data_IF_800013278680
#
_entry.id   IF_800013278680
#
_cell.length_a   1.000
_cell.length_b   1.000
_cell.length_c   1.000
_cell.angle_alpha   90.00
_cell.angle_beta   90.00
_cell.angle_gamma   90.00
#
_symmetry.space_group_name_H-M   'P 1'
#
loop_
_entity.id
_entity.type
_entity.pdbx_description
1 polymer ?
#
# COMPACT_ATOMS: atom_id res chain seq x y z
N UNK A 1 -30.40 54.71 7.93
CA UNK A 1 -29.01 54.52 8.76
C UNK A 1 -30.22 53.38 9.30
N UNK A 2 -29.71 52.58 9.51
CA UNK A 2 -30.23 51.11 10.19
C UNK A 2 -30.29 51.22 11.56
N UNK A 3 -31.27 51.30 12.46
CA UNK A 3 -31.20 51.60 13.69
C UNK A 3 -30.54 50.43 14.56
N UNK A 4 -29.93 49.73 13.98
CA UNK A 4 -29.86 48.14 14.50
C UNK A 4 -28.59 47.15 13.71
N UNK A 5 -27.70 47.24 13.78
CA UNK A 5 -26.61 46.43 13.31
C UNK A 5 -26.53 45.18 13.37
N UNK A 6 -26.46 44.58 12.29
CA UNK A 6 -27.15 42.91 12.15
C UNK A 6 -25.76 42.33 11.66
N UNK A 7 -25.22 41.09 12.54
CA UNK A 7 -23.58 40.86 11.85
C UNK A 7 -24.14 39.04 12.03
N UNK A 8 -24.58 38.83 10.67
CA UNK A 8 -24.64 37.39 10.23
C UNK A 8 -24.24 36.86 9.14
N UNK A 9 -23.97 35.71 9.04
CA UNK A 9 -23.24 34.90 7.82
C UNK A 9 -24.58 33.47 7.43
N UNK A 10 -25.34 33.66 5.76
CA UNK A 10 -25.48 32.98 5.81
C UNK A 10 -24.95 31.81 5.04
N UNK A 11 -23.80 31.58 5.08
CA UNK A 11 -22.81 30.72 4.09
C UNK A 11 -22.73 31.25 2.71
N UNK A 12 -22.08 30.03 2.40
CA UNK A 12 -21.35 30.12 0.90
C UNK A 12 -22.28 29.45 0.09
N UNK A 13 -22.25 29.73 -1.52
CA UNK A 13 -23.04 28.87 -2.29
C UNK A 13 -22.47 27.49 -2.12
N UNK A 14 -21.22 27.42 -2.10
CA UNK A 14 -20.20 26.08 -1.85
C UNK A 14 -20.39 25.90 -0.56
N UNK A 15 -20.92 24.85 -0.02
CA UNK A 15 -21.10 23.71 1.40
C UNK A 15 -19.54 23.46 1.55
N UNK A 16 -18.35 23.56 1.26
CA UNK A 16 -16.96 23.63 1.16
C UNK A 16 -15.71 24.34 2.52
N UNK A 17 -16.97 25.76 3.01
CA UNK A 17 -16.24 26.39 4.11
C UNK A 17 -16.67 25.65 5.47
N UNK A 18 -15.19 26.20 5.84
CA UNK A 18 -15.19 25.85 7.38
C UNK A 18 -15.42 26.76 8.44
N UNK A 19 -14.62 27.84 8.20
CA UNK A 19 -14.83 29.42 9.05
C UNK A 19 -14.66 30.25 7.99
N UNK A 20 -15.02 31.64 8.45
CA UNK A 20 -15.12 33.30 7.90
C UNK A 20 -15.29 33.94 8.83
N UNK A 21 -13.81 34.92 8.63
CA UNK A 21 -14.20 36.04 9.45
C UNK A 21 -15.08 37.22 9.09
N UNK A 22 -16.20 37.14 9.58
CA UNK A 22 -16.93 38.76 9.63
C UNK A 22 -15.87 39.91 9.22
N UNK A 23 -16.18 40.88 8.49
CA UNK A 23 -14.90 42.23 8.12
C UNK A 23 -15.07 43.30 8.98
N UNK A 24 -16.19 43.27 9.65
CA UNK A 24 -16.24 44.42 10.60
C UNK A 24 -15.52 43.98 12.07
N UNK A 25 -14.56 44.73 12.91
CA UNK A 25 -14.12 44.77 14.22
C UNK A 25 -14.57 45.81 15.45
N UNK A 26 -15.42 46.74 14.42
CA UNK A 26 -15.87 47.70 15.59
C UNK A 26 -17.67 47.06 15.92
N UNK A 27 -18.03 46.83 17.11
CA UNK A 27 -19.54 46.20 16.80
C UNK A 27 -19.75 47.47 18.17
N UNK A 28 -21.55 47.86 18.14
CA UNK A 28 -21.71 48.26 19.10
C UNK A 28 -22.79 47.65 20.15
N UNK A 29 -22.40 48.17 20.98
CA UNK A 29 -23.64 47.54 22.60
C UNK A 29 -25.27 47.66 21.47
N UNK A 30 -26.01 46.36 21.63
CA UNK A 30 -26.91 45.78 20.97
C UNK A 30 -27.35 45.99 19.43
N UNK A 31 -26.13 45.28 19.28
CA UNK A 31 -26.16 44.91 17.45
C UNK A 31 -26.70 43.35 17.99
N UNK A 32 -27.50 43.32 16.70
CA UNK A 32 -28.25 42.07 16.41
C UNK A 32 -27.47 40.72 15.98
N UNK A 33 -26.73 39.80 16.80
CA UNK A 33 -25.93 38.52 16.66
C UNK A 33 -26.94 37.64 16.10
N UNK A 34 -26.89 37.27 14.56
CA UNK A 34 -27.81 35.72 14.25
C UNK A 34 -26.98 34.96 13.82
N UNK A 35 -26.82 33.64 14.53
CA UNK A 35 -26.20 32.66 14.16
C UNK A 35 -27.16 31.46 13.19
N UNK A 36 -26.64 31.14 11.90
CA UNK A 36 -27.74 30.19 11.60
C UNK A 36 -27.96 28.51 12.09
N UNK A 37 -28.68 27.60 11.93
CA UNK A 37 -28.18 26.57 12.34
C UNK A 37 -27.19 25.46 11.08
N UNK A 38 -26.55 25.08 11.90
CA UNK A 38 -25.28 24.50 11.79
C UNK A 38 -24.11 24.86 11.32
N UNK A 39 -24.39 26.13 11.96
CA UNK A 39 -23.22 26.89 12.42
C UNK A 39 -23.08 27.48 13.89
N UNK A 40 -22.14 28.13 14.37
CA UNK A 40 -21.47 29.08 15.60
C UNK A 40 -20.97 30.15 15.37
N UNK A 41 -20.68 30.38 16.29
CA UNK A 41 -20.22 32.50 16.17
C UNK A 41 -19.12 32.05 17.28
N UNK A 42 -17.79 32.02 16.57
CA UNK A 42 -16.84 32.25 18.19
C UNK A 42 -16.55 33.83 17.83
N UNK A 43 -16.07 34.52 19.44
CA UNK A 43 -16.06 36.12 19.45
C UNK A 43 -14.80 35.76 20.11
N UNK A 44 -13.87 36.43 19.49
CA UNK A 44 -12.31 36.81 20.04
C UNK A 44 -12.29 38.72 19.94
N UNK A 45 -11.36 38.40 21.16
CA UNK A 45 -10.97 40.13 21.72
C UNK A 45 -9.90 40.24 22.14
N UNK A 46 -8.98 40.60 21.58
CA UNK A 46 -7.54 40.82 22.07
C UNK A 46 -6.37 39.54 22.14
N UNK A 47 -6.69 38.73 21.13
CA UNK A 47 -6.50 37.52 20.59
C UNK A 47 -6.78 36.41 21.12
N UNK A 48 -7.58 36.60 22.31
CA UNK A 48 -8.24 35.31 22.77
C UNK A 48 -9.20 35.42 22.99
N UNK A 49 -10.30 34.09 22.67
CA UNK A 49 -11.51 33.49 22.59
C UNK A 49 -12.37 33.71 23.54
N UNK A 50 -13.46 34.62 23.44
CA UNK A 50 -13.88 35.57 24.56
C UNK A 50 -15.41 34.84 25.06
N UNK A 51 -15.95 34.07 24.14
CA UNK A 51 -17.26 33.66 24.14
C UNK A 51 -17.69 32.91 22.23
N UNK A 52 -18.87 31.72 22.54
CA UNK A 52 -19.00 30.71 21.67
C UNK A 52 -20.57 31.11 21.80
N UNK A 53 -21.07 31.32 20.63
CA UNK A 53 -22.64 31.45 20.45
C UNK A 53 -23.42 30.57 19.47
N UNK A 54 -23.82 29.58 19.70
CA UNK A 54 -24.60 28.36 19.38
C UNK A 54 -26.26 29.02 18.38
N UNK A 55 -26.66 28.56 17.45
CA UNK A 55 -27.47 28.34 16.57
C UNK A 55 -28.69 29.53 17.18
N UNK A 56 -28.81 30.86 17.26
CA UNK A 56 -29.70 31.49 17.55
C UNK A 56 -29.58 33.16 17.10
N UNK A 57 -30.67 33.84 17.81
CA UNK A 57 -30.73 35.26 17.90
C UNK A 57 -30.01 35.93 19.12
N UNK A 58 -29.15 36.64 18.87
CA UNK A 58 -28.52 37.20 20.40
C UNK A 58 -28.35 38.73 20.21
N UNK A 59 -28.95 39.84 20.91
CA UNK A 59 -28.57 40.51 21.35
C UNK A 59 -27.12 40.60 22.20
N UNK A 60 -26.23 41.43 21.36
CA UNK A 60 -25.00 42.03 21.84
C UNK A 60 -25.38 42.99 23.60
N UNK A 61 -25.20 42.63 24.52
CA UNK A 61 -25.28 43.03 25.54
C UNK A 61 -24.18 42.90 26.78
N UNK A 62 -23.90 43.49 27.57
CA UNK A 62 -22.48 43.55 28.45
C UNK A 62 -23.38 41.96 29.48
N UNK A 63 -24.24 41.52 29.35
CA UNK A 63 -24.68 40.96 30.13
C UNK A 63 -24.30 39.21 29.43
N UNK A 64 -24.54 39.33 28.34
CA UNK A 64 -24.45 38.20 27.44
C UNK A 64 -22.80 38.05 27.19
N UNK A 65 -21.83 38.83 27.64
CA UNK A 65 -20.12 38.70 27.64
C UNK A 65 -20.05 39.04 28.84
N UNK A 66 -18.89 38.13 29.46
CA UNK A 66 -18.61 38.44 30.80
C UNK A 66 -17.28 39.16 30.73
N UNK A 67 -16.85 39.37 29.22
CA UNK A 67 -15.79 40.13 29.07
C UNK A 67 -15.76 41.29 29.01
N UNK A 68 -16.87 41.79 28.41
CA UNK A 68 -17.45 43.15 28.18
C UNK A 68 -17.86 43.56 29.25
N UNK A 69 -18.43 42.82 30.54
CA UNK A 69 -18.29 44.02 32.13
C UNK A 69 -17.38 44.56 32.13
N UNK A 70 -16.56 44.16 32.07
CA UNK A 70 -15.04 45.35 32.28
C UNK A 70 -15.24 46.29 31.48
N UNK A 71 -15.89 46.94 30.78
CA UNK A 71 -15.35 48.12 29.78
C UNK A 71 -16.84 49.26 29.95
N UNK A 72 -17.82 48.76 31.19
CA UNK A 72 -18.77 49.74 31.19
C UNK A 72 -18.61 50.87 31.87
N UNK A 73 -17.46 50.46 32.83
CA UNK A 73 -16.92 52.35 33.27
C UNK A 73 -16.71 53.54 32.25
N UNK A 74 -17.41 53.49 31.09
CA UNK A 74 -16.85 54.79 30.17
C UNK A 74 -18.23 55.24 30.09
N UNK A 75 -18.42 56.70 30.27
CA UNK A 75 -19.70 57.52 30.11
C UNK A 75 -20.16 57.59 28.85
N UNK A 76 -19.59 57.00 27.96
CA UNK A 76 -20.45 57.06 26.39
C UNK A 76 -21.63 56.06 26.43
N UNK A 77 -22.49 56.55 26.42
CA UNK A 77 -23.92 56.29 26.58
C UNK A 77 -24.46 55.17 25.43
N UNK A 78 -25.40 54.95 25.94
CA UNK A 78 -26.32 53.25 24.70
C UNK A 78 -25.38 52.53 23.51
N UNK A 79 -24.13 53.82 22.95
CA UNK A 79 -23.88 52.98 22.12
C UNK A 79 -22.42 53.04 22.20
N UNK A 80 -21.70 52.21 23.25
CA UNK A 80 -20.25 52.39 23.40
C UNK A 80 -19.90 51.13 22.12
N UNK A 81 -18.66 51.37 21.03
CA UNK A 81 -18.68 50.75 20.42
C UNK A 81 -16.98 50.28 21.13
N UNK A 82 -17.01 48.96 20.89
CA UNK A 82 -15.98 47.76 21.12
C UNK A 82 -15.44 47.17 19.86
N UNK A 83 -14.11 46.77 20.00
CA UNK A 83 -13.35 45.95 19.12
C UNK A 83 -13.43 44.87 19.50
N UNK A 84 -13.68 43.73 18.61
CA UNK A 84 -13.50 42.13 18.20
C UNK A 84 -13.74 41.82 17.20
N UNK A 85 -13.20 40.72 17.37
CA UNK A 85 -13.62 39.66 15.71
C UNK A 85 -14.89 38.78 15.97
N UNK A 86 -15.34 38.55 15.18
CA UNK A 86 -16.65 37.65 15.02
C UNK A 86 -15.97 36.52 14.05
N UNK A 87 -16.50 35.16 14.19
CA UNK A 87 -15.86 33.96 13.32
C UNK A 87 -17.07 33.06 12.85
N UNK A 88 -17.29 33.17 12.42
CA UNK A 88 -18.53 31.97 11.45
C UNK A 88 -17.81 30.72 11.58
N UNK A 89 -18.21 29.61 11.89
CA UNK A 89 -17.60 28.32 11.91
C UNK A 89 -18.72 27.14 11.71
N UNK A 90 -18.22 26.73 10.37
CA UNK A 90 -19.50 25.72 10.02
C UNK A 90 -19.17 24.41 10.98
N UNK A 91 -20.37 23.77 11.63
CA UNK A 91 -20.71 22.33 12.26
C UNK A 91 -21.46 21.54 11.31
N UNK A 92 -22.21 21.88 10.47
CA UNK A 92 -22.24 20.49 9.64
C UNK A 92 -21.37 19.56 9.02
N UNK A 93 -21.84 18.32 8.68
CA UNK A 93 -20.60 16.90 8.76
C UNK A 93 -20.71 17.40 7.15
N UNK A 94 -19.55 17.32 6.90
CA UNK A 94 -18.75 17.72 5.54
C UNK A 94 -18.57 16.16 5.05
N UNK A 95 -19.38 15.53 4.45
CA UNK A 95 -19.20 13.48 3.77
C UNK A 95 -18.37 13.24 2.80
N UNK A 96 -18.01 14.01 1.78
CA UNK A 96 -17.07 13.98 0.87
C UNK A 96 -16.14 14.60 0.89
N UNK A 97 -14.97 13.98 1.88
CA UNK A 97 -13.56 14.32 1.85
C UNK A 97 -12.73 12.99 1.52
N UNK A 98 -12.83 13.25 0.12
CA UNK A 98 -11.97 11.82 -0.93
C UNK A 98 -10.40 11.45 0.09
N UNK A 99 -10.07 10.65 0.18
CA UNK A 99 -8.88 10.06 -0.10
C UNK A 99 -8.23 9.27 -0.46
N UNK A 100 -7.11 8.92 -0.55
CA UNK A 100 -6.34 7.84 -1.17
C UNK A 100 -4.24 7.78 -0.83
N UNK A 101 -4.38 6.70 -1.31
CA UNK A 101 -3.09 6.72 -1.03
C UNK A 101 -1.89 7.12 -2.16
N UNK A 102 -0.90 7.98 -1.78
CA UNK A 102 -0.02 8.70 -2.16
C UNK A 102 0.79 7.93 -3.00
N UNK A 103 1.47 6.48 -2.77
CA UNK A 103 1.98 5.85 -3.47
C UNK A 103 1.70 3.92 -3.05
N UNK A 104 2.16 2.83 -3.68
CA UNK A 104 1.45 2.04 -3.83
C UNK A 104 2.07 1.05 -2.01
N UNK A 105 1.24 0.64 -1.67
CA UNK A 105 1.49 -0.64 -0.93
C UNK A 105 2.23 -1.13 -1.30
N UNK A 106 3.52 -1.95 -1.00
CA UNK A 106 4.15 -3.22 -1.64
C UNK A 106 4.02 -4.07 -0.34
N UNK A 107 3.36 -5.27 -0.88
CA UNK A 107 3.17 -6.44 -0.07
C UNK A 107 3.43 -7.73 -0.90
N UNK A 108 3.58 -8.76 -0.23
CA UNK A 108 3.52 -10.33 -0.72
C UNK A 108 2.10 -10.79 -0.62
N UNK A 109 1.56 -11.53 -1.61
CA UNK A 109 0.14 -12.39 -1.23
C UNK A 109 0.37 -13.31 -0.71
N UNK A 110 -0.61 -13.71 0.48
CA UNK A 110 -0.38 -14.60 1.30
C UNK A 110 -0.74 -15.95 0.55
N UNK A 111 -1.57 -15.64 -0.51
CA UNK A 111 -2.32 -16.80 -0.99
C UNK A 111 -1.28 -17.42 -2.50
N UNK A 112 -1.18 -16.33 -3.09
CA UNK A 112 0.36 -16.61 -4.29
C UNK A 112 0.98 -16.26 -4.43
N UNK A 113 1.54 -15.72 -3.14
CA UNK A 113 3.27 -15.70 -2.60
C UNK A 113 3.74 -14.69 -4.13
N UNK A 114 3.27 -13.50 -4.61
CA UNK A 114 3.15 -12.81 -5.33
C UNK A 114 3.40 -11.53 -4.98
N UNK A 115 4.33 -10.27 -5.31
CA UNK A 115 4.16 -9.55 -4.86
C UNK A 115 3.38 -8.58 -5.54
N UNK A 116 2.84 -7.78 -5.15
CA UNK A 116 1.53 -6.62 -5.32
C UNK A 116 1.59 -5.35 -5.15
N UNK A 117 1.31 -4.49 -5.76
CA UNK A 117 1.96 -3.03 -5.66
C UNK A 117 -0.30 -2.28 -5.49
N UNK A 118 -0.61 -2.47 -4.20
CA UNK A 118 -1.94 -1.87 -3.87
C UNK A 118 -1.92 -0.90 -3.79
N UNK A 119 -3.20 -0.05 -4.05
CA UNK A 119 -3.46 1.57 -4.12
C UNK A 119 -5.01 1.39 -3.50
N UNK A 120 -5.73 2.27 -2.52
CA UNK A 120 -6.47 2.54 -1.78
C UNK A 120 -6.98 4.04 -2.26
N UNK A 121 -8.33 3.77 -1.81
CA UNK A 121 -8.57 4.88 -2.23
C UNK A 121 -10.19 5.25 -1.56
N UNK A 122 -10.88 6.43 -1.19
CA UNK A 122 -12.10 5.95 -0.40
C UNK A 122 -12.63 7.52 -0.12
N UNK A 123 -13.36 7.45 0.97
CA UNK A 123 -14.09 8.85 1.48
C UNK A 123 -13.99 8.67 3.04
N UNK A 124 -14.13 10.19 3.43
CA UNK A 124 -14.60 10.50 4.64
C UNK A 124 -15.10 11.70 5.01
N UNK A 125 -15.98 11.03 6.37
CA UNK A 125 -17.22 12.49 6.71
C UNK A 125 -15.99 13.15 8.22
N UNK A 126 -16.22 14.49 8.07
CA UNK A 126 -15.45 15.39 9.20
C UNK A 126 -16.88 16.22 9.61
N UNK A 127 -16.97 16.64 11.17
CA UNK A 127 -17.74 17.56 11.39
C UNK A 127 -16.56 18.11 12.35
N UNK A 128 -16.69 19.28 12.76
CA UNK A 128 -15.99 20.12 14.19
C UNK A 128 -16.90 19.63 15.37
N UNK A 129 -16.40 18.82 16.18
CA UNK A 129 -16.24 18.16 17.75
C UNK A 129 -16.31 19.92 18.60
N UNK A 130 -15.13 20.35 18.18
CA UNK A 130 -15.01 21.41 19.25
C UNK A 130 -14.20 22.53 18.69
N UNK A 131 -14.95 23.68 18.33
CA UNK A 131 -14.68 25.07 17.72
C UNK A 131 -13.81 25.87 18.79
N UNK A 132 -13.30 25.87 20.20
CA UNK A 132 -12.33 26.46 20.69
C UNK A 132 -10.86 25.88 20.08
N UNK A 133 -10.97 24.36 20.48
CA UNK A 133 -9.47 23.88 20.34
C UNK A 133 -9.24 24.07 18.22
N UNK A 134 -10.42 23.70 18.08
CA UNK A 134 -9.90 24.09 16.30
C UNK A 134 -9.63 25.44 16.03
N UNK A 135 -10.26 26.71 16.46
CA UNK A 135 -9.47 27.72 16.36
C UNK A 135 -8.44 28.28 16.25
N UNK A 136 -7.93 27.49 17.57
CA UNK A 136 -6.44 27.60 18.25
C UNK A 136 -4.91 27.11 17.50
N UNK A 137 -5.76 25.48 17.57
CA UNK A 137 -4.39 24.69 17.29
C UNK A 137 -4.69 24.79 15.68
N UNK A 138 -5.68 24.78 14.74
CA UNK A 138 -5.58 24.57 13.02
C UNK A 138 -5.36 25.94 12.60
N UNK A 139 -6.51 27.25 13.29
CA UNK A 139 -6.80 28.42 12.09
C UNK A 139 -6.12 29.29 12.42
N UNK A 140 -5.93 29.75 13.63
CA UNK A 140 -5.03 31.04 14.02
C UNK A 140 -5.71 32.41 14.06
N UNK A 141 -5.09 33.23 13.39
CA UNK A 141 -5.48 34.87 12.74
C UNK A 141 -5.75 34.69 12.03
N UNK A 142 -6.90 35.09 11.64
CA UNK A 142 -7.20 35.49 9.87
C UNK A 142 -7.25 36.82 9.67
N UNK A 143 -6.92 37.16 8.05
CA UNK A 143 -7.34 38.36 7.33
C UNK A 143 -8.31 39.05 7.35
N UNK A 144 -8.99 39.83 6.88
CA UNK A 144 -10.35 40.44 7.53
C UNK A 144 -10.69 39.70 5.91
N UNK A 145 -12.16 39.01 6.20
CA UNK A 145 -13.20 38.49 4.73
C UNK A 145 -12.35 37.36 4.51
N UNK A 146 -11.39 36.37 5.54
CA UNK A 146 -10.93 35.34 4.76
C UNK A 146 -11.76 34.38 5.24
N UNK A 147 -11.46 33.36 4.21
CA UNK A 147 -12.51 31.91 3.96
C UNK A 147 -11.65 30.67 4.57
N UNK A 148 -11.45 30.17 5.62
CA UNK A 148 -10.80 28.56 5.21
C UNK A 148 -11.70 27.65 4.86
N UNK A 149 -11.22 26.80 3.95
CA UNK A 149 -12.19 25.66 3.22
C UNK A 149 -11.57 24.58 3.83
N UNK A 150 -12.90 23.38 3.97
CA UNK A 150 -12.23 22.07 4.29
C UNK A 150 -11.12 21.17 3.86
N UNK A 151 -10.64 21.48 2.51
CA UNK A 151 -9.71 21.00 1.96
C UNK A 151 -8.71 21.54 2.39
N UNK A 152 -8.38 22.70 2.68
CA UNK A 152 -6.54 22.74 3.82
C UNK A 152 -6.58 21.71 4.20
N UNK A 153 -7.81 21.65 5.27
CA UNK A 153 -7.80 20.79 6.11
C UNK A 153 -7.45 19.50 6.48
N UNK A 154 -8.23 19.11 5.33
CA UNK A 154 -7.70 17.78 4.58
C UNK A 154 -5.96 17.37 3.51
N UNK A 155 -5.07 18.56 3.52
CA UNK A 155 -4.04 18.74 2.98
C UNK A 155 -3.20 18.52 4.34
N UNK A 156 -3.09 18.78 5.66
CA UNK A 156 -2.86 18.78 6.94
C UNK A 156 -3.18 17.07 7.22
N UNK A 157 -4.28 16.44 7.62
CA UNK A 157 -4.39 15.38 7.58
C UNK A 157 -4.01 14.05 6.92
N UNK A 158 -4.25 14.59 5.58
CA UNK A 158 -3.55 13.52 4.33
C UNK A 158 -2.83 12.48 5.15
N UNK A 159 -1.36 12.74 5.28
CA UNK A 159 -0.45 12.02 5.92
C UNK A 159 -1.13 10.87 7.54
N UNK A 160 -1.44 11.35 8.04
CA UNK A 160 -1.73 10.51 9.27
C UNK A 160 -3.05 9.62 8.72
N UNK A 161 -4.18 10.09 7.68
CA UNK A 161 -4.88 8.97 6.72
C UNK A 161 -4.20 8.61 6.14
N UNK A 162 -3.40 8.36 5.54
CA UNK A 162 -2.55 7.55 4.64
C UNK A 162 -1.62 6.45 4.89
N UNK A 163 -1.14 6.71 6.03
CA UNK A 163 -0.13 6.06 6.81
C UNK A 163 -1.75 4.92 7.81
N UNK A 164 -2.29 5.48 8.54
CA UNK A 164 -2.89 4.52 9.00
C UNK A 164 -3.94 3.22 8.21
N UNK A 165 -4.24 4.21 7.11
CA UNK A 165 -4.90 3.40 6.30
C UNK A 165 -4.43 2.22 5.14
N UNK A 166 -3.06 2.91 5.17
CA UNK A 166 -1.75 1.65 4.82
C UNK A 166 -1.51 0.37 5.79
N UNK A 167 -1.31 1.01 6.72
CA UNK A 167 -1.18 0.22 8.15
C UNK A 167 -1.75 -0.91 8.60
N UNK A 168 -3.60 -0.78 8.35
CA UNK A 168 -4.38 -1.27 8.35
C UNK A 168 -4.57 -2.47 7.58
N UNK A 169 -4.14 -2.03 5.72
CA UNK A 169 -4.47 -2.47 4.82
C UNK A 169 -3.68 -3.85 5.07
N UNK A 170 -2.35 -3.57 4.94
CA UNK A 170 -0.90 -4.44 5.07
C UNK A 170 -1.31 -5.31 5.84
N UNK A 171 -1.58 -4.97 6.85
CA UNK A 171 -2.00 -6.05 8.54
C UNK A 171 -2.98 -6.86 8.07
N UNK A 172 -3.89 -6.81 7.46
CA UNK A 172 -5.08 -7.04 7.20
C UNK A 172 -4.63 -8.14 5.92
N UNK A 173 -3.58 -8.24 5.16
CA UNK A 173 -3.43 -8.74 4.37
C UNK A 173 -2.07 -9.91 4.43
N UNK A 174 -1.00 -9.02 5.48
CA UNK A 174 -0.37 -9.90 5.99
C UNK A 174 -0.71 -10.92 6.97
N UNK A 175 -0.52 -10.40 8.34
CA UNK A 175 -1.20 -10.75 9.86
C UNK A 175 -2.45 -11.66 9.57
N UNK A 176 -3.19 -11.07 9.18
CA UNK A 176 -4.49 -12.26 8.78
C UNK A 176 -4.87 -13.12 7.79
N UNK A 177 -3.76 -13.07 6.78
CA UNK A 177 -3.73 -13.91 5.70
C UNK A 177 -4.61 -14.10 4.74
N UNK A 178 -5.01 -12.57 4.68
CA UNK A 178 -6.58 -12.47 3.54
C UNK A 178 -5.58 -12.16 2.00
N UNK A 179 -6.16 -12.73 1.07
CA UNK A 179 -5.52 -12.19 -0.41
C UNK A 179 -6.24 -10.78 -0.39
N UNK A 180 -5.12 -10.21 -1.14
CA UNK A 180 -5.54 -9.00 -1.70
C UNK A 180 -6.78 -9.16 -3.16
N UNK A 181 -6.89 -10.73 -3.43
CA UNK A 181 -8.23 -10.36 -4.44
C UNK A 181 -9.26 -10.45 -3.27
N UNK A 182 -9.36 -11.10 -2.49
CA UNK A 182 -10.43 -11.28 -1.55
C UNK A 182 -10.75 -10.03 -0.34
N UNK A 183 -9.85 -9.46 -0.24
CA UNK A 183 -10.15 -7.99 0.64
C UNK A 183 -11.22 -7.24 0.33
N UNK A 184 -11.78 -7.01 -0.73
CA UNK A 184 -12.84 -6.48 -1.13
C UNK A 184 -13.93 -6.85 -0.53
N UNK A 185 -13.79 -8.31 0.07
CA UNK A 185 -15.08 -8.76 0.66
C UNK A 185 -15.16 -8.14 2.46
N UNK A 186 -13.74 -7.39 2.93
CA UNK A 186 -13.93 -6.93 4.61
C UNK A 186 -13.54 -5.62 4.35
N UNK A 187 -13.84 -5.09 3.35
CA UNK A 187 -13.94 -3.05 3.08
C UNK A 187 -14.53 -2.23 4.26
N UNK A 188 -15.25 -3.04 4.64
CA UNK A 188 -16.18 -2.22 5.96
C UNK A 188 -15.52 -2.78 7.22
N UNK A 189 -15.43 -3.98 7.68
CA UNK A 189 -14.32 -4.32 8.59
C UNK A 189 -13.07 -3.41 8.62
N UNK A 190 -12.48 -2.61 7.82
CA UNK A 190 -10.79 -2.20 7.54
C UNK A 190 -11.39 -0.54 7.76
N UNK A 191 -12.44 -0.45 7.32
CA UNK A 191 -12.86 0.85 6.99
C UNK A 191 -13.64 1.42 8.76
N UNK A 192 -14.26 0.49 9.20
CA UNK A 192 -14.24 0.75 10.95
C UNK A 192 -13.11 1.12 11.56
N UNK A 193 -12.36 -0.45 11.82
CA UNK A 193 -10.75 -0.25 12.31
C UNK A 193 -9.99 1.03 11.78
N UNK A 194 -9.66 1.44 10.77
CA UNK A 194 -9.37 2.77 10.20
C UNK A 194 -9.67 3.89 10.87
N UNK A 195 -11.24 4.37 10.94
CA UNK A 195 -12.07 5.05 11.99
C UNK A 195 -11.30 4.85 12.82
N UNK A 196 -11.57 4.13 13.86
CA UNK A 196 -11.30 4.00 15.42
C UNK A 196 -9.86 3.92 15.25
N UNK A 197 -8.63 4.07 14.18
CA UNK A 197 -7.59 4.55 14.65
C UNK A 197 -7.21 5.80 14.43
N UNK A 198 -7.88 6.61 13.46
CA UNK A 198 -8.04 8.10 13.15
C UNK A 198 -8.48 8.98 13.96
N UNK A 199 -9.73 8.61 14.24
CA UNK A 199 -10.69 9.67 15.18
C UNK A 199 -10.12 9.79 16.51
N UNK A 200 -8.91 9.61 16.73
CA UNK A 200 -8.42 10.49 18.41
C UNK A 200 -7.18 11.16 17.68
N UNK A 201 -6.64 11.11 16.36
CA UNK A 201 -5.39 12.04 15.62
C UNK A 201 -6.26 12.91 15.38
N UNK A 202 -7.60 13.48 15.26
CA UNK A 202 -8.66 14.27 14.36
C UNK A 202 -9.48 15.02 15.62
N UNK A 203 -9.78 14.12 16.84
CA UNK A 203 -10.21 15.04 17.93
C UNK A 203 -9.07 15.70 18.88
N UNK A 204 -8.09 15.31 18.72
CA UNK A 204 -6.59 16.53 19.34
C UNK A 204 -7.09 17.65 18.47
N UNK A 205 -7.53 17.93 17.68
CA UNK A 205 -7.74 19.33 16.88
C UNK A 205 -9.17 19.97 16.15
N UNK A 206 -9.85 19.37 17.37
CA UNK A 206 -11.05 19.92 17.03
C UNK A 206 -12.28 19.04 16.45
N UNK A 207 -11.88 17.83 15.51
CA UNK A 207 -12.63 16.93 14.82
C UNK A 207 -12.95 16.02 14.85
N UNK A 208 -14.15 15.41 14.50
CA UNK A 208 -14.79 14.50 15.14
C UNK A 208 -14.82 13.80 13.55
N UNK A 209 -14.53 12.64 13.46
CA UNK A 209 -14.20 11.55 12.20
C UNK A 209 -15.74 11.27 12.14
N UNK A 210 -17.20 11.23 11.40
CA UNK A 210 -18.36 10.84 11.54
C UNK A 210 -18.69 9.43 11.07
N UNK A 211 -17.55 9.41 9.74
CA UNK A 211 -17.72 7.88 9.10
C UNK A 211 -16.58 7.86 7.98
N UNK A 212 -15.78 6.99 7.89
CA UNK A 212 -14.66 6.36 6.96
C UNK A 212 -14.75 5.28 6.02
N UNK A 213 -14.62 5.47 4.95
CA UNK A 213 -15.26 4.13 3.91
C UNK A 213 -14.05 4.04 3.51
N UNK A 214 -13.42 2.91 3.01
CA UNK A 214 -12.47 1.94 1.74
C UNK A 214 -13.74 2.08 0.50
N UNK A 215 -13.71 2.51 -0.74
CA UNK A 215 -14.29 2.55 -1.47
C UNK A 215 -13.61 1.06 -2.85
N UNK A 216 -12.71 1.06 -2.80
CA UNK A 216 -11.91 0.56 -3.68
C UNK A 216 -10.37 0.32 -3.09
N UNK A 217 -9.62 -0.99 -3.21
CA UNK A 217 -8.56 -1.68 -2.83
C UNK A 217 -8.16 -2.03 -4.49
N UNK A 218 -6.99 -1.62 -5.22
CA UNK A 218 -6.85 -2.01 -6.33
C UNK A 218 -5.55 -2.38 -6.98
N UNK A 219 -4.89 -2.95 -8.06
CA UNK A 219 -3.45 -2.95 -7.88
C UNK A 219 -2.75 -3.31 -9.66
N UNK A 220 -1.74 -2.82 -10.42
CA UNK A 220 -1.93 -2.92 -11.69
C UNK A 220 -2.26 -3.96 -12.32
N UNK A 221 -2.42 -3.92 -13.84
CA UNK A 221 -2.96 -5.39 -14.59
C UNK A 221 -1.76 -6.13 -14.31
N UNK A 222 -0.51 -5.60 -15.02
CA UNK A 222 0.57 -6.36 -14.80
C UNK A 222 0.89 -7.13 -13.58
N UNK A 223 0.25 -6.76 -12.42
CA UNK A 223 0.06 -7.60 -11.46
C UNK A 223 -1.06 -8.94 -11.20
N UNK A 224 -2.00 -8.30 -11.71
CA UNK A 224 -3.22 -9.19 -11.78
C UNK A 224 -2.76 -10.33 -13.02
N UNK A 225 -2.08 -10.06 -14.06
CA UNK A 225 -1.57 -10.76 -14.86
C UNK A 225 -0.82 -12.08 -14.52
N UNK A 226 -0.10 -11.56 -13.60
CA UNK A 226 0.93 -12.85 -13.06
C UNK A 226 -0.11 -13.75 -11.99
N UNK A 227 -1.17 -13.40 -11.28
CA UNK A 227 -2.13 -13.88 -10.55
C UNK A 227 -2.92 -15.27 -11.80
N UNK A 228 -3.15 -14.46 -12.96
CA UNK A 228 -3.79 -15.13 -13.58
C UNK A 228 -3.40 -16.39 -14.04
N UNK A 229 -2.19 -16.36 -14.40
CA UNK A 229 -1.11 -17.38 -15.11
C UNK A 229 -0.82 -18.16 -13.81
N UNK A 230 -0.66 -17.93 -12.67
CA UNK A 230 -0.23 -19.02 -11.81
C UNK A 230 -2.11 -19.56 -11.33
N UNK A 231 -3.21 -19.48 -11.46
CA UNK A 231 -4.76 -19.97 -11.40
C UNK A 231 -4.92 -20.46 -12.63
N UNK A 232 -4.18 -19.98 -13.86
CA UNK A 232 -4.39 -20.80 -14.67
C UNK A 232 -3.64 -22.05 -15.05
N UNK A 233 -2.28 -22.12 -14.30
CA UNK A 233 -1.43 -23.13 -14.46
C UNK A 233 -2.13 -24.28 -13.58
N UNK A 234 -2.38 -23.55 -12.49
CA UNK A 234 -2.92 -24.57 -11.05
C UNK A 234 -4.07 -25.33 -11.69
N UNK A 235 -5.35 -24.63 -12.29
CA UNK A 235 -6.31 -25.13 -12.78
C UNK A 235 -6.15 -26.08 -14.22
N UNK A 236 -4.77 -25.66 -15.19
CA UNK A 236 -4.45 -26.99 -15.68
C UNK A 236 -4.02 -28.28 -15.27
N UNK A 237 -2.87 -27.63 -13.81
CA UNK A 237 -2.69 -28.69 -13.46
C UNK A 237 -3.30 -29.67 -12.83
N UNK A 238 -4.58 -29.38 -11.88
CA UNK A 238 -5.57 -29.70 -11.47
C UNK A 238 -6.99 -30.66 -12.12
N UNK A 239 -7.01 -29.87 -12.96
CA UNK A 239 -7.70 -30.98 -14.42
C UNK A 239 -7.05 -31.77 -15.25
N UNK A 240 -5.91 -32.19 -14.86
CA UNK A 240 -5.04 -32.91 -15.73
C UNK A 240 -4.39 -33.85 -15.22
N UNK A 241 -4.21 -33.72 -13.81
CA UNK A 241 -3.46 -34.39 -13.00
C UNK A 241 -1.83 -34.23 -13.38
N UNK A 242 -1.12 -34.87 -12.25
CA UNK A 242 0.95 -35.02 -12.52
C UNK A 242 1.31 -35.58 -13.44
N UNK A 243 0.96 -36.58 -13.95
CA UNK A 243 1.26 -37.20 -15.06
C UNK A 243 0.90 -36.64 -16.30
N UNK A 244 -0.39 -35.86 -16.24
CA UNK A 244 -0.54 -35.50 -17.75
C UNK A 244 0.04 -33.97 -17.60
N UNK A 245 -0.35 -33.03 -16.75
CA UNK A 245 0.46 -31.73 -16.98
C UNK A 245 2.17 -32.07 -17.11
N UNK A 246 2.58 -32.87 -16.35
CA UNK A 246 4.16 -32.73 -17.17
C UNK A 246 4.09 -33.38 -18.77
N UNK A 247 3.43 -33.86 -19.35
CA UNK A 247 3.01 -34.55 -20.48
C UNK A 247 2.57 -33.20 -21.18
N UNK A 248 1.67 -32.82 -21.43
CA UNK A 248 0.99 -31.30 -21.76
C UNK A 248 2.38 -30.25 -21.57
N UNK A 249 2.94 -30.15 -20.76
CA UNK A 249 4.38 -28.74 -20.56
C UNK A 249 5.40 -29.44 -21.53
N UNK A 250 5.56 -30.88 -21.83
CA UNK A 250 6.69 -31.23 -22.48
C UNK A 250 5.92 -30.92 -24.22
N UNK A 251 4.81 -31.02 -24.71
CA UNK A 251 4.72 -30.95 -25.62
C UNK A 251 4.21 -29.31 -25.93
N UNK A 252 3.99 -28.39 -25.15
CA UNK A 252 3.87 -26.56 -25.41
C UNK A 252 5.40 -26.57 -25.47
N UNK A 253 6.44 -27.19 -24.57
CA UNK A 253 7.86 -26.60 -25.06
C UNK A 253 8.38 -27.41 -26.50
N UNK A 254 8.01 -28.40 -26.85
CA UNK A 254 8.48 -28.74 -28.43
C UNK A 254 7.35 -28.08 -29.27
N UNK A 255 5.92 -27.55 -28.81
CA UNK A 255 5.86 -26.25 -30.37
C UNK A 255 6.03 -25.07 -30.08
N UNK A 256 7.02 -24.02 -28.90
CA UNK A 256 7.59 -23.42 -28.97
C UNK A 256 9.24 -23.01 -29.57
N UNK A 257 9.36 -24.62 -29.39
CA UNK A 257 10.84 -25.06 -30.07
C UNK A 257 10.19 -25.10 -31.24
N UNK A 258 9.55 -25.94 -32.32
CA UNK A 258 9.11 -25.56 -33.53
C UNK A 258 8.92 -24.26 -34.02
N UNK A 259 8.39 -23.66 -33.20
CA UNK A 259 7.96 -22.27 -33.98
C UNK A 259 9.08 -21.11 -33.78
N UNK A 260 10.37 -21.56 -33.00
CA UNK A 260 11.61 -21.00 -32.93
C UNK A 260 12.36 -21.33 -34.27
N UNK A 261 12.01 -21.07 -35.67
CA UNK A 261 13.24 -21.19 -36.62
C UNK A 261 14.62 -21.35 -36.74
N UNK A 262 14.98 -20.53 -35.28
CA UNK A 262 16.91 -20.19 -35.20
C UNK A 262 17.78 -20.94 -34.52
N UNK A 263 17.29 -21.50 -33.12
CA UNK A 263 17.86 -22.44 -32.40
C UNK A 263 17.86 -23.90 -33.07
N UNK A 264 18.82 -24.76 -32.63
CA UNK A 264 19.18 -26.01 -32.37
C UNK A 264 18.14 -26.74 -32.51
N UNK A 265 16.56 -26.63 -31.45
CA UNK A 265 16.00 -27.02 -31.79
C UNK A 265 14.81 -27.21 -32.87
N UNK A 266 14.91 -25.86 -33.38
CA UNK A 266 14.49 -25.52 -34.72
C UNK A 266 14.81 -26.93 -36.50
N UNK A 267 16.02 -27.08 -36.07
CA UNK A 267 16.91 -27.92 -37.06
C UNK A 267 16.21 -29.71 -36.21
N UNK A 268 15.97 -29.49 -34.88
CA UNK A 268 15.03 -31.09 -34.93
C UNK A 268 13.75 -31.03 -34.97
N UNK A 269 13.17 -29.99 -35.47
CA UNK A 269 11.84 -29.94 -35.56
C UNK A 269 11.62 -29.67 -37.24
N UNK A 270 12.87 -29.20 -38.21
CA UNK A 270 12.29 -29.06 -39.59
C UNK A 270 12.83 -30.14 -39.86
N UNK A 271 13.82 -31.24 -39.36
CA UNK A 271 14.65 -32.53 -40.16
C UNK A 271 13.86 -33.62 -39.98
N UNK A 272 12.45 -33.47 -39.65
CA UNK A 272 11.31 -34.74 -39.64
C UNK A 272 12.34 -36.17 -38.88
N UNK A 273 12.91 -36.02 -38.16
CA UNK A 273 13.64 -37.17 -37.27
C UNK A 273 12.26 -37.26 -36.27
N UNK A 274 11.33 -36.05 -35.66
CA UNK A 274 10.51 -36.36 -34.61
C UNK A 274 9.68 -37.47 -34.20
N UNK A 275 9.10 -37.67 -35.67
CA UNK A 275 7.62 -38.68 -35.63
C UNK A 275 8.19 -40.07 -35.93
N UNK A 276 9.17 -40.00 -36.78
CA UNK A 276 9.26 -41.62 -37.09
C UNK A 276 10.39 -42.43 -35.98
N UNK A 277 10.81 -41.43 -34.90
CA UNK A 277 11.37 -42.09 -33.74
C UNK A 277 10.82 -42.43 -32.73
N UNK A 278 9.32 -42.06 -32.85
CA UNK A 278 8.87 -41.89 -31.43
C UNK A 278 7.50 -42.93 -31.66
N UNK A 279 7.22 -43.69 -33.10
CA UNK A 279 6.67 -44.52 -33.33
C UNK A 279 7.63 -45.77 -33.18
N UNK A 280 8.33 -46.04 -33.13
CA UNK A 280 9.66 -46.76 -33.49
C UNK A 280 10.19 -47.46 -31.73
N UNK A 281 10.10 -46.56 -31.05
CA UNK A 281 10.14 -46.71 -29.08
C UNK A 281 9.04 -46.89 -28.76
N UNK A 282 7.64 -47.15 -29.37
CA UNK A 282 6.19 -47.37 -28.30
C UNK A 282 6.10 -49.19 -27.93
N UNK A 283 6.73 -50.12 -28.97
CA UNK A 283 6.91 -51.00 -28.31
C UNK A 283 7.91 -51.91 -27.56
N UNK A 284 9.14 -51.21 -27.12
CA UNK A 284 10.09 -51.41 -26.37
C UNK A 284 9.88 -50.88 -25.00
N UNK A 285 8.76 -49.95 -24.43
CA UNK A 285 8.33 -49.01 -23.73
C UNK A 285 7.75 -49.93 -22.75
N UNK A 286 7.53 -50.93 -22.48
CA UNK A 286 7.16 -52.04 -21.59
C UNK A 286 7.84 -52.86 -20.77
N UNK A 287 9.11 -52.52 -20.84
CA UNK A 287 10.17 -53.27 -19.85
C UNK A 287 11.59 -52.29 -19.71
N UNK A 288 10.98 -51.45 -19.19
CA UNK A 288 12.21 -49.90 -19.01
C UNK A 288 12.01 -48.65 -18.47
N UNK A 289 11.20 -49.36 -17.08
CA UNK A 289 11.58 -48.47 -15.77
C UNK A 289 13.35 -48.25 -15.62
N UNK A 290 13.52 -47.79 -15.93
CA UNK A 290 14.91 -47.12 -16.04
C UNK A 290 15.58 -45.74 -16.59
N UNK A 291 15.96 -44.76 -16.31
CA UNK A 291 16.70 -43.46 -16.12
C UNK A 291 17.55 -43.98 -17.89
N UNK A 292 17.86 -42.71 -18.80
CA UNK A 292 18.66 -43.03 -19.33
C UNK A 292 19.77 -42.09 -19.14
N UNK A 293 20.64 -42.92 -18.02
CA UNK A 293 21.75 -41.82 -17.77
C UNK A 293 22.88 -42.62 -18.98
N UNK A 294 23.34 -41.38 -19.69
CA UNK A 294 24.51 -41.83 -20.51
C UNK A 294 25.39 -43.19 -19.90
N UNK A 295 25.68 -44.30 -20.30
CA UNK A 295 26.73 -45.05 -19.78
C UNK A 295 28.08 -44.17 -20.44
N UNK A 296 28.71 -43.27 -19.94
CA UNK A 296 29.85 -42.90 -19.68
C UNK A 296 30.74 -44.32 -18.88
N UNK A 297 31.50 -44.56 -19.81
CA UNK A 297 32.56 -45.77 -19.04
C UNK A 297 32.74 -45.23 -17.81
N UNK A 298 33.04 -45.87 -16.47
CA UNK A 298 32.96 -45.67 -15.20
C UNK A 298 34.61 -46.60 -14.64
N UNK A 299 35.40 -45.65 -14.01
CA UNK A 299 36.67 -46.46 -13.41
C UNK A 299 36.39 -46.19 -11.92
N UNK A 300 36.90 -46.88 -11.13
CA UNK A 300 36.81 -47.35 -9.94
C UNK A 300 38.21 -46.09 -9.00
N UNK A 301 37.42 -44.91 -8.04
CA UNK A 301 38.21 -44.42 -7.50
C UNK A 301 39.71 -44.90 -6.73
N UNK A 302 40.71 -44.86 -6.79
CA UNK A 302 42.00 -45.30 -6.31
C UNK A 302 42.26 -45.16 -4.54
N UNK A 303 41.52 -44.15 -4.05
CA UNK A 303 41.34 -43.31 -2.70
C UNK A 303 40.33 -44.29 -2.31
N UNK A 304 38.83 -44.25 -2.77
CA UNK A 304 37.70 -44.75 -1.76
C UNK A 304 36.92 -45.56 -2.73
N UNK A 305 37.32 -46.21 -3.86
CA UNK A 305 36.66 -47.13 -5.09
C UNK A 305 34.97 -46.49 -4.87
N UNK A 306 34.77 -45.42 -4.59
CA UNK A 306 33.90 -44.99 -6.04
C UNK A 306 33.55 -44.75 -7.33
N UNK A 307 32.83 -44.82 -7.91
CA UNK A 307 32.66 -45.25 -9.43
C UNK A 307 32.64 -43.46 -9.80
N UNK A 308 33.67 -43.33 -10.91
CA UNK A 308 34.08 -42.30 -11.32
C UNK A 308 33.96 -41.80 -12.82
N UNK A 309 33.76 -41.27 -13.56
CA UNK A 309 33.86 -41.29 -15.15
C UNK A 309 34.90 -41.52 -15.88
N UNK A 310 35.44 -42.39 -16.73
CA UNK A 310 36.38 -42.23 -17.65
C UNK A 310 36.80 -40.85 -17.86
N UNK A 311 37.84 -40.46 -17.31
CA UNK A 311 37.85 -38.76 -18.09
C UNK A 311 38.34 -37.92 -16.40
N UNK A 312 37.79 -38.33 -15.98
CA UNK A 312 37.81 -37.27 -14.43
C UNK A 312 39.16 -37.28 -13.68
N UNK A 313 39.89 -36.70 -13.39
CA UNK A 313 41.32 -36.40 -12.77
C UNK A 313 41.31 -36.52 -11.57
N UNK A 314 40.28 -35.98 -10.90
CA UNK A 314 39.89 -35.88 -9.48
C UNK A 314 38.44 -36.55 -8.98
N UNK A 315 38.60 -36.96 -8.20
CA UNK A 315 37.18 -37.55 -7.49
C UNK A 315 35.90 -36.70 -7.12
N UNK A 316 35.03 -36.56 -7.26
CA UNK A 316 34.04 -35.57 -7.07
C UNK A 316 33.33 -36.67 -5.59
N UNK A 317 33.44 -37.29 -4.97
CA UNK A 317 33.29 -37.68 -3.50
C UNK A 317 34.31 -37.26 -2.78
N UNK A 318 35.46 -37.84 -2.96
CA UNK A 318 36.81 -37.93 -2.16
C UNK A 318 37.97 -36.91 -2.30
N UNK A 319 38.06 -35.67 -3.49
CA UNK A 319 38.65 -34.80 -3.82
C UNK A 319 39.97 -35.65 -4.60
N UNK A 320 40.62 -36.66 -4.39
CA UNK A 320 41.51 -37.50 -4.54
C UNK A 320 41.94 -37.63 -6.17
N UNK A 321 43.17 -37.44 -6.28
CA UNK A 321 44.19 -37.18 -7.77
C UNK A 321 43.80 -38.69 -8.20
N UNK A 322 43.00 -39.09 -9.53
CA UNK A 322 43.09 -40.34 -10.40
C UNK A 322 43.39 -40.19 -11.71
N UNK A 323 44.62 -39.11 -12.05
CA UNK A 323 45.17 -38.87 -13.45
C UNK A 323 46.67 -39.73 -12.92
N UNK A 324 46.79 -40.58 -14.72
CA UNK A 324 47.72 -41.61 -14.99
C UNK A 324 48.78 -40.45 -14.70
N UNK A 325 50.19 -40.59 -13.71
CA UNK A 325 51.25 -39.99 -14.03
C UNK A 325 51.97 -40.35 -14.92
N UNK A 326 53.16 -39.26 -15.66
CA UNK A 326 54.22 -39.99 -16.62
C UNK A 326 55.36 -39.36 -15.65
N UNK A 327 56.37 -41.02 -15.48
CA UNK A 327 57.84 -40.69 -15.04
C UNK A 327 58.55 -40.08 -15.77
N UNK A 328 59.39 -39.53 -16.02
CA UNK A 328 60.87 -39.11 -16.37
C UNK A 328 61.02 -39.86 -17.37
N UNK A 329 61.39 -41.09 -17.03
CA UNK A 329 61.78 -42.25 -17.32
C UNK A 329 60.99 -42.76 -18.87
N UNK A 330 59.77 -41.92 -18.82
CA UNK A 330 58.90 -42.09 -19.85
C UNK A 330 57.59 -42.78 -19.96
N UNK A 331 57.66 -44.14 -18.66
CA UNK A 331 56.94 -44.56 -18.16
C UNK A 331 55.32 -44.27 -17.58
N UNK A 332 54.42 -44.46 -18.39
CA UNK A 332 52.97 -44.36 -17.62
C UNK A 332 52.64 -45.02 -15.78
N UNK A 333 52.27 -43.95 -15.14
CA UNK A 333 52.70 -44.82 -13.79
C UNK A 333 50.56 -44.99 -13.76
N UNK A 334 50.30 -45.97 -12.88
CA UNK A 334 49.01 -46.04 -12.11
C UNK A 334 48.85 -44.55 -11.37
N UNK A 335 47.71 -44.56 -11.53
CA UNK A 335 46.87 -43.08 -9.99
C UNK A 335 47.70 -43.72 -8.66
N UNK A 336 47.94 -42.97 -7.47
CA UNK A 336 48.20 -42.79 -6.63
C UNK A 336 50.20 -43.73 -6.59
N UNK A 337 50.75 -43.67 -7.40
CA UNK A 337 52.20 -44.42 -7.26
C UNK A 337 52.96 -43.29 -6.82
N UNK A 338 53.65 -43.63 -5.78
CA UNK A 338 54.68 -42.45 -4.74
C UNK A 338 56.10 -42.91 -5.65
N UNK A 339 56.17 -44.26 -6.09
CA UNK A 339 57.72 -44.49 -6.55
C UNK A 339 57.51 -45.25 -7.85
N UNK A 340 58.34 -44.48 -9.26
CA UNK A 340 58.34 -45.42 -10.32
C UNK A 340 58.68 -46.68 -10.09
N UNK A 341 58.44 -47.97 -10.29
CA UNK A 341 58.85 -48.95 -10.23
C UNK A 341 60.27 -49.88 -11.12
N UNK A 342 60.02 -48.87 -12.26
CA UNK A 342 60.94 -49.34 -12.89
C UNK A 342 62.57 -48.49 -12.73
N UNK A 343 62.18 -47.48 -12.51
CA UNK A 343 63.56 -46.52 -12.55
C UNK A 343 63.73 -45.70 -10.62
N UNK A 344 63.09 -46.27 -9.55
CA UNK A 344 63.17 -45.74 -8.11
C UNK A 344 62.62 -44.78 -7.76
N UNK A 345 62.74 -43.39 -9.08
CA UNK A 345 62.51 -42.53 -8.60
C UNK A 345 61.15 -42.07 -8.04
N UNK A 346 60.97 -40.69 -7.11
CA UNK A 346 59.81 -40.68 -6.60
C UNK A 346 59.14 -39.47 -7.65
N UNK A 347 57.80 -39.84 -7.66
CA UNK A 347 56.71 -39.23 -8.36
C UNK A 347 55.66 -38.64 -8.28
#
# INVERSE_FOLDING_TARGET
MAIIDVVRFDGLKSRDWLIYKYPSEELVLGTQLIVQEGQVALFVRGGVVADVFYPGTYTLATENLPILKSLVNLPFGDRTPFSAEVYFINTTVRLDINWGTTDPIQLIDPKYYVKLRIRAFGQMGLKVLDVTTLFKEVIGGMQKTDIVKFDKVKEYYRGILVIKAKSAIADSIINNGISALEISTKLEALSEKVKEQVSPEFEKYGFSVANFFIQSINFPDEDFEKINKILEDKAAFEIMGDGRYATKRSFDVYEGAANNQSGVAGAFAAGGIGLGAAMGMGASMNQTVGNPIHKEDTKECVSCHAKIPVGSKFCPECGFNNSEKVCECGNKLAPGTKFCPECGKKV
#
